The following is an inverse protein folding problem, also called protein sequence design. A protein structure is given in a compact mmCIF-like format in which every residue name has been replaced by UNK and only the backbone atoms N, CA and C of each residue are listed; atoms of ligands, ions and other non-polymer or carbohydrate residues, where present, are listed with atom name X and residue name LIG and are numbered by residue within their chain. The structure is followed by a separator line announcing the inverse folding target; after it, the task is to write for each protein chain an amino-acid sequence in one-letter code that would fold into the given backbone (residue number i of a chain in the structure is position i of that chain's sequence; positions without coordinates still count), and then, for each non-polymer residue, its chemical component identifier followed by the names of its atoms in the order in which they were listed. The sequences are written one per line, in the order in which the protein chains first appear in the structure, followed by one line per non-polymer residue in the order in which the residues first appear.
data_IF_136312442653
#
_entry.id   IF_136312442653
#
_cell.length_a   1.000
_cell.length_b   1.000
_cell.length_c   1.000
_cell.angle_alpha   90.00
_cell.angle_beta   90.00
_cell.angle_gamma   90.00
#
_symmetry.space_group_name_H-M   'P 1'
#
loop_
_entity.id
_entity.type
_entity.pdbx_description
1 polymer ?
#
# COMPACT_ATOMS: atom_id res chain seq x y z
N UNK A 1 -35.66 -4.43 101.97
CA UNK A 1 -34.97 -3.63 101.25
C UNK A 1 -33.70 -3.54 100.72
N UNK A 2 -32.55 -4.48 100.97
CA UNK A 2 -31.53 -4.45 100.92
C UNK A 2 -31.12 -5.06 99.23
N UNK A 3 -31.85 -6.02 98.67
CA UNK A 3 -31.88 -6.03 97.50
C UNK A 3 -31.68 -5.38 96.24
N UNK A 4 -32.82 -4.50 96.67
CA UNK A 4 -32.91 -3.08 95.74
C UNK A 4 -31.37 -2.47 95.91
N UNK A 5 -31.49 -1.94 96.75
CA UNK A 5 -29.69 -1.31 96.37
C UNK A 5 -28.65 -1.99 95.74
N UNK A 6 -28.66 -3.21 95.94
CA UNK A 6 -27.54 -4.05 95.05
C UNK A 6 -27.75 -3.73 93.19
N UNK A 7 -28.93 -3.49 92.58
CA UNK A 7 -29.36 -3.93 91.50
C UNK A 7 -29.08 -2.63 90.90
N UNK A 8 -29.04 -1.40 91.65
CA UNK A 8 -28.96 0.08 91.34
C UNK A 8 -27.57 0.50 91.34
N UNK A 9 -26.41 -0.55 92.13
CA UNK A 9 -25.10 -0.53 92.35
C UNK A 9 -24.62 -0.71 91.13
N UNK A 10 -25.22 -1.84 90.52
CA UNK A 10 -24.34 -2.74 89.25
C UNK A 10 -24.85 -1.87 88.13
N UNK A 11 -26.04 -1.49 87.71
CA UNK A 11 -26.39 -0.82 86.68
C UNK A 11 -25.99 0.44 86.76
N UNK A 12 -25.47 1.08 87.67
CA UNK A 12 -24.53 2.43 87.50
C UNK A 12 -23.03 1.95 87.03
N UNK A 13 -22.46 1.05 87.81
CA UNK A 13 -21.09 0.27 87.18
C UNK A 13 -21.53 0.17 85.57
N UNK A 14 -22.38 -0.99 85.18
CA UNK A 14 -22.23 -1.34 83.78
C UNK A 14 -22.14 -0.04 83.18
N UNK A 15 -23.11 0.76 82.84
CA UNK A 15 -23.65 1.96 82.44
C UNK A 15 -21.94 3.02 82.71
N UNK A 16 -21.67 3.19 83.61
CA UNK A 16 -19.58 3.73 83.43
C UNK A 16 -18.91 3.28 82.74
N UNK A 17 -18.84 2.10 82.90
CA UNK A 17 -18.08 0.95 82.27
C UNK A 17 -18.42 0.97 80.58
N UNK A 18 -19.23 1.47 79.86
CA UNK A 18 -19.57 1.33 78.56
C UNK A 18 -19.47 2.73 77.84
N UNK A 19 -19.80 3.78 79.36
CA UNK A 19 -19.13 5.21 79.17
C UNK A 19 -17.15 5.36 78.64
N UNK A 20 -16.55 4.78 79.75
CA UNK A 20 -15.45 4.49 79.77
C UNK A 20 -14.89 4.20 78.23
N UNK A 21 -15.66 2.91 78.16
CA UNK A 21 -15.50 2.46 76.32
C UNK A 21 -15.68 3.52 75.51
N UNK A 22 -16.74 4.05 75.65
CA UNK A 22 -16.97 4.97 74.81
C UNK A 22 -16.10 6.31 74.33
N UNK A 23 -15.73 6.40 75.61
CA UNK A 23 -14.69 7.69 75.58
C UNK A 23 -13.55 7.38 75.36
N UNK A 24 -12.60 6.26 75.73
CA UNK A 24 -11.83 5.71 74.78
C UNK A 24 -11.83 5.20 73.51
N UNK A 25 -12.64 5.04 73.10
CA UNK A 25 -13.28 4.64 71.64
C UNK A 25 -12.95 6.13 71.05
N UNK A 26 -13.64 7.25 71.43
CA UNK A 26 -13.59 8.50 70.78
C UNK A 26 -12.42 9.08 71.11
N UNK A 27 -11.42 8.83 72.05
CA UNK A 27 -10.45 9.64 72.11
C UNK A 27 -9.07 9.18 71.65
N UNK A 28 -9.11 7.34 71.37
CA UNK A 28 -8.41 7.01 70.45
C UNK A 28 -8.49 7.70 68.88
N UNK A 29 -9.75 8.43 68.41
CA UNK A 29 -10.25 8.76 66.99
C UNK A 29 -9.25 10.19 66.77
N UNK A 30 -8.92 10.47 67.97
CA UNK A 30 -8.18 12.18 68.04
C UNK A 30 -6.35 12.21 68.29
N UNK A 31 -5.76 12.56 67.53
CA UNK A 31 -4.85 13.01 67.71
C UNK A 31 -3.78 12.92 68.68
N UNK A 32 -2.54 12.21 69.28
CA UNK A 32 -2.15 12.23 70.09
C UNK A 32 -2.13 13.64 70.98
N UNK A 33 -2.03 14.72 70.73
CA UNK A 33 -1.72 16.29 71.35
C UNK A 33 -3.02 16.79 71.86
N UNK A 34 -4.26 16.06 70.79
CA UNK A 34 -5.61 16.92 71.16
C UNK A 34 -6.13 15.78 72.35
N UNK A 35 -5.80 14.88 72.60
CA UNK A 35 -6.42 13.73 73.09
C UNK A 35 -5.83 14.17 74.57
N UNK A 36 -4.40 14.45 74.93
CA UNK A 36 -3.96 14.84 75.79
C UNK A 36 -4.52 16.02 76.57
N UNK A 37 -4.63 17.07 75.85
CA UNK A 37 -5.32 18.28 76.43
C UNK A 37 -6.90 18.07 76.33
N UNK A 38 -7.41 17.22 75.77
CA UNK A 38 -9.04 16.59 76.47
C UNK A 38 -8.49 16.26 77.52
N UNK A 39 -8.06 15.33 78.03
CA UNK A 39 -7.88 14.53 79.41
C UNK A 39 -7.82 15.72 80.32
N UNK A 40 -6.47 16.32 80.25
CA UNK A 40 -5.66 17.21 81.08
C UNK A 40 -6.41 18.76 81.45
N UNK A 41 -7.35 18.83 80.52
CA UNK A 41 -8.64 20.38 80.86
C UNK A 41 -9.92 20.09 81.11
N UNK A 42 -10.04 18.69 80.70
CA UNK A 42 -11.71 18.31 80.99
C UNK A 42 -12.03 17.12 82.10
N UNK A 43 -11.04 16.55 82.30
CA UNK A 43 -11.45 15.60 83.16
C UNK A 43 -10.62 16.27 84.37
N UNK A 44 -11.71 15.70 85.49
CA UNK A 44 -10.64 16.28 87.36
C UNK A 44 -9.86 15.02 87.46
N UNK A 45 -8.89 15.14 88.41
CA UNK A 45 -8.07 14.15 88.99
C UNK A 45 -8.43 12.72 89.38
N UNK A 46 -9.45 12.57 89.80
CA UNK A 46 -10.37 11.67 90.04
C UNK A 46 -10.48 10.87 88.95
N UNK A 47 -11.16 11.61 88.22
CA UNK A 47 -11.47 10.96 86.58
C UNK A 47 -10.67 10.41 85.91
N UNK A 48 -9.40 11.48 85.79
CA UNK A 48 -8.07 10.42 85.16
C UNK A 48 -7.55 9.83 85.69
N UNK A 49 -7.57 9.51 87.26
CA UNK A 49 -7.39 8.12 87.61
C UNK A 49 -8.27 7.06 87.69
N UNK A 50 -9.55 7.44 87.42
CA UNK A 50 -10.33 6.34 86.90
C UNK A 50 -9.99 5.97 85.64
N UNK A 51 -10.08 6.51 85.06
CA UNK A 51 -10.16 6.16 83.29
C UNK A 51 -8.77 5.61 83.14
N UNK A 52 -7.69 6.02 83.78
CA UNK A 52 -6.26 5.17 83.60
C UNK A 52 -6.17 3.36 83.85
N UNK A 53 -6.99 3.99 85.48
CA UNK A 53 -7.18 2.31 85.94
C UNK A 53 -7.47 1.62 85.47
N UNK A 54 -8.79 1.80 84.37
CA UNK A 54 -10.27 1.10 84.04
C UNK A 54 -9.09 0.81 82.63
N UNK A 55 -8.12 1.66 81.98
CA UNK A 55 -7.31 1.58 80.32
C UNK A 55 -6.08 0.14 80.91
N UNK A 56 -6.14 0.06 81.72
CA UNK A 56 -4.69 -0.79 82.22
C UNK A 56 -5.53 -1.71 82.75
N UNK A 57 -7.09 -1.77 83.08
CA UNK A 57 -7.88 -3.42 83.62
C UNK A 57 -7.95 -3.85 82.39
N UNK A 58 -8.21 -3.45 80.81
CA UNK A 58 -8.80 -3.57 79.67
C UNK A 58 -7.48 -3.83 78.71
N UNK A 59 -6.33 -3.57 78.80
CA UNK A 59 -5.41 -3.70 78.17
C UNK A 59 -4.97 -5.19 78.32
N UNK A 60 -5.25 -6.14 78.86
CA UNK A 60 -4.63 -7.12 79.34
C UNK A 60 -4.87 -8.54 78.63
N UNK A 61 -5.73 -8.47 77.68
CA UNK A 61 -6.22 -9.56 76.85
C UNK A 61 -5.50 -9.53 75.45
N UNK A 62 -4.18 -10.16 75.05
CA UNK A 62 -4.05 -10.41 73.72
C UNK A 62 -5.05 -11.77 72.76
N UNK A 63 -5.83 -11.46 71.66
CA UNK A 63 -6.43 -12.26 71.43
C UNK A 63 -5.61 -13.22 70.45
N UNK A 64 -5.49 -14.53 70.89
CA UNK A 64 -4.38 -15.21 70.36
C UNK A 64 -4.58 -15.73 69.19
N UNK A 65 -5.56 -15.47 67.94
CA UNK A 65 -5.80 -16.39 66.65
C UNK A 65 -6.24 -14.79 66.00
N UNK A 66 -5.41 -14.81 64.86
CA UNK A 66 -5.72 -14.45 63.27
C UNK A 66 -4.06 -14.52 62.40
N UNK A 67 -3.97 -15.85 62.01
CA UNK A 67 -2.74 -16.11 61.25
C UNK A 67 -3.51 -16.53 60.05
N UNK A 68 -3.68 -16.25 58.32
CA UNK A 68 -4.47 -16.45 57.48
C UNK A 68 -4.40 -15.18 56.43
N UNK A 69 -3.32 -15.31 55.72
CA UNK A 69 -3.20 -16.10 54.41
C UNK A 69 -3.82 -15.84 53.14
N UNK A 70 -3.66 -15.02 52.04
CA UNK A 70 -4.08 -14.97 50.91
C UNK A 70 -3.40 -14.15 50.06
N UNK A 71 -2.76 -14.82 49.07
CA UNK A 71 -2.42 -15.47 47.50
C UNK A 71 -3.31 -14.67 46.18
N UNK A 72 -2.24 -13.83 46.01
CA UNK A 72 -2.66 -14.13 44.02
C UNK A 72 -3.09 -14.12 43.48
N UNK A 73 -3.02 -13.90 42.18
CA UNK A 73 -3.62 -13.67 40.78
C UNK A 73 -4.11 -12.30 40.39
N UNK A 74 -4.06 -11.99 39.39
CA UNK A 74 -3.23 -12.48 37.91
C UNK A 74 -4.08 -11.83 36.96
N UNK A 75 -3.33 -12.19 35.39
CA UNK A 75 -3.89 -11.81 34.15
C UNK A 75 -3.94 -11.10 33.71
N UNK A 76 -2.89 -11.00 32.35
CA UNK A 76 -2.89 -10.60 30.89
C UNK A 76 -3.90 -10.85 29.57
N UNK A 77 -4.19 -10.14 29.07
CA UNK A 77 -4.76 -10.32 27.89
C UNK A 77 -4.10 -9.27 26.63
N UNK A 78 -4.66 -9.82 25.26
CA UNK A 78 -3.49 -9.48 24.22
C UNK A 78 -5.14 -8.66 23.13
N UNK A 79 -4.26 -7.96 22.31
CA UNK A 79 -5.14 -7.44 21.41
C UNK A 79 -4.47 -7.37 19.58
N UNK A 80 -5.55 -7.49 18.61
CA UNK A 80 -4.82 -7.96 17.74
C UNK A 80 -4.76 -6.91 15.92
N UNK A 81 -3.95 -6.68 15.36
CA UNK A 81 -4.28 -5.46 14.23
C UNK A 81 -5.35 -5.87 13.49
N UNK A 82 -5.66 -5.11 12.41
CA UNK A 82 -6.14 -5.54 11.24
C UNK A 82 -5.29 -4.66 10.07
N UNK A 83 -5.49 -5.44 8.98
CA UNK A 83 -4.75 -5.25 7.73
C UNK A 83 -5.61 -4.90 6.48
N UNK A 84 -6.00 -3.84 5.28
CA UNK A 84 -6.90 -3.27 5.02
C UNK A 84 -6.16 -2.76 3.65
N UNK A 85 -6.11 -3.07 2.08
CA UNK A 85 -5.67 -2.75 1.16
C UNK A 85 -7.05 -2.56 0.02
N UNK A 86 -6.54 -1.24 -0.50
CA UNK A 86 -7.57 -0.86 -1.15
C UNK A 86 -6.89 -0.53 -3.01
N UNK A 87 -7.45 -1.20 -4.09
CA UNK A 87 -6.94 -1.25 -5.28
C UNK A 87 -7.62 0.48 -6.54
N UNK A 88 -6.74 0.99 -6.72
CA UNK A 88 -7.22 2.21 -7.47
C UNK A 88 -7.06 1.60 -8.56
N UNK A 89 -8.29 1.94 -9.44
CA UNK A 89 -8.34 1.83 -11.06
C UNK A 89 -8.12 3.61 -11.56
N UNK A 90 -7.29 3.32 -12.44
CA UNK A 90 -6.87 4.30 -13.63
C UNK A 90 -7.80 4.75 -15.05
N UNK A 91 -8.43 5.78 -14.97
CA UNK A 91 -8.94 6.65 -16.33
C UNK A 91 -7.90 6.88 -17.09
N UNK A 92 -8.13 7.01 -18.67
CA UNK A 92 -7.71 7.08 -19.68
C UNK A 92 -8.37 8.49 -20.26
N UNK A 93 -7.54 9.25 -20.48
CA UNK A 93 -8.03 10.80 -20.82
C UNK A 93 -7.73 10.16 -22.37
N UNK A 94 -8.65 10.78 -23.38
CA UNK A 94 -8.68 11.02 -24.89
C UNK A 94 -8.37 12.29 -25.11
N UNK A 95 -7.40 12.84 -25.84
CA UNK A 95 -7.01 13.39 -26.96
C UNK A 95 -7.70 13.44 -28.19
N UNK A 96 -7.88 14.76 -28.48
CA UNK A 96 -8.47 14.92 -29.87
C UNK A 96 -8.10 15.99 -31.01
N UNK A 97 -8.05 15.69 -32.15
CA UNK A 97 -7.15 16.78 -33.07
C UNK A 97 -6.23 17.04 -33.82
N UNK A 98 -5.87 16.11 -34.81
CA UNK A 98 -5.31 16.84 -35.93
C UNK A 98 -5.67 16.13 -37.58
N UNK A 99 -5.61 17.08 -38.53
CA UNK A 99 -6.01 16.18 -39.59
C UNK A 99 -4.80 16.56 -40.55
N UNK A 100 -3.80 15.40 -40.82
CA UNK A 100 -2.55 16.14 -42.42
C UNK A 100 -2.65 14.39 -42.33
N UNK A 101 -2.82 14.22 -43.69
CA UNK A 101 -2.67 13.02 -44.82
C UNK A 101 -2.27 11.22 -43.72
N UNK A 102 -3.80 11.06 -43.93
CA UNK A 102 -3.73 9.25 -43.41
C UNK A 102 -2.80 8.18 -43.93
N UNK A 103 -1.76 8.51 -42.81
CA UNK A 103 -1.01 6.86 -42.82
C UNK A 103 -1.95 6.84 -41.72
N UNK A 104 -2.60 5.23 -42.82
CA UNK A 104 -3.50 4.60 -42.05
C UNK A 104 -3.00 3.94 -40.75
N UNK A 105 -3.50 4.65 -39.59
CA UNK A 105 -3.61 4.01 -37.95
C UNK A 105 -4.42 3.09 -37.95
N UNK A 106 -4.39 1.92 -38.59
CA UNK A 106 -4.48 0.64 -38.69
C UNK A 106 -5.01 0.04 -37.22
N UNK A 107 -5.96 -0.39 -37.80
CA UNK A 107 -6.91 -1.02 -36.78
C UNK A 107 -6.04 -1.91 -36.22
N UNK A 108 -5.91 -2.32 -34.99
CA UNK A 108 -5.28 -3.15 -34.42
C UNK A 108 -5.41 -4.07 -34.04
N UNK A 109 -4.78 -4.88 -35.68
CA UNK A 109 -4.77 -6.20 -36.41
C UNK A 109 -3.60 -6.54 -34.83
N UNK A 110 -4.34 -7.65 -34.47
CA UNK A 110 -3.06 -8.35 -33.58
C UNK A 110 -2.33 -9.39 -34.39
N UNK A 111 -1.16 -8.93 -34.27
CA UNK A 111 -0.12 -9.80 -34.62
C UNK A 111 -0.65 -11.21 -35.17
N UNK A 112 -1.26 -11.57 -36.72
CA UNK A 112 -2.15 -12.69 -37.20
C UNK A 112 -2.76 -11.46 -38.46
N UNK A 113 -3.12 -12.63 -39.30
CA UNK A 113 -3.85 -13.16 -40.25
C UNK A 113 -4.85 -12.08 -40.32
N UNK A 114 -5.14 -10.74 -41.26
CA UNK A 114 -6.42 -9.84 -41.44
C UNK A 114 -7.11 -9.47 -42.88
N UNK A 115 -8.12 -9.45 -42.95
CA UNK A 115 -8.57 -8.71 -43.99
C UNK A 115 -8.60 -7.38 -44.25
N UNK A 116 -7.97 -6.19 -44.71
CA UNK A 116 -8.36 -4.97 -44.64
C UNK A 116 -8.85 -4.86 -46.17
N UNK A 117 -9.91 -3.65 -45.76
CA UNK A 117 -11.00 -2.57 -46.75
C UNK A 117 -10.70 -0.94 -46.59
N UNK A 118 -11.08 -0.94 -47.79
CA UNK A 118 -10.83 0.88 -48.10
C UNK A 118 -11.63 1.11 -49.12
N UNK A 119 -11.83 2.42 -49.32
CA UNK A 119 -12.98 2.71 -50.53
C UNK A 119 -11.62 3.65 -51.25
N UNK A 120 -11.47 3.30 -52.92
CA UNK A 120 -11.79 4.59 -53.88
C UNK A 120 -12.34 6.14 -53.80
N UNK A 121 -11.62 7.08 -54.80
CA UNK A 121 -12.50 7.91 -54.82
C UNK A 121 -13.99 7.94 -55.18
N UNK A 122 -14.02 6.72 -56.15
CA UNK A 122 -14.87 6.51 -57.03
C UNK A 122 -16.05 6.00 -56.00
N UNK A 123 -15.80 5.45 -54.51
CA UNK A 123 -16.81 4.97 -53.40
C UNK A 123 -16.76 3.16 -53.75
N UNK A 124 -15.95 2.90 -54.37
CA UNK A 124 -15.85 1.27 -54.94
C UNK A 124 -15.00 0.72 -53.89
N UNK A 125 -15.28 -0.84 -53.03
CA UNK A 125 -14.97 -1.09 -52.30
C UNK A 125 -13.69 -1.80 -52.75
N UNK A 126 -12.66 -1.80 -51.98
CA UNK A 126 -11.21 -3.33 -52.30
C UNK A 126 -11.16 -3.67 -51.08
N UNK A 127 -10.78 -4.83 -50.57
CA UNK A 127 -10.15 -5.57 -49.49
C UNK A 127 -8.29 -6.48 -50.19
N UNK A 128 -8.03 -6.28 -49.31
CA UNK A 128 -6.66 -6.97 -49.20
C UNK A 128 -6.21 -7.93 -48.32
N UNK A 129 -6.06 -9.09 -48.16
CA UNK A 129 -5.56 -10.22 -47.66
C UNK A 129 -4.05 -10.00 -47.07
N UNK A 130 -3.54 -9.80 -45.70
CA UNK A 130 -2.53 -9.72 -45.01
C UNK A 130 -2.40 -10.23 -44.04
N UNK A 131 -0.81 -11.18 -44.03
CA UNK A 131 -0.34 -12.14 -43.56
C UNK A 131 0.84 -11.78 -42.32
N UNK A 132 1.01 -11.90 -41.52
CA UNK A 132 2.35 -11.67 -41.16
C UNK A 132 2.91 -12.58 -40.40
N UNK A 133 3.70 -13.52 -41.07
CA UNK A 133 4.87 -14.58 -40.44
C UNK A 133 6.20 -14.54 -40.05
N UNK A 134 6.34 -13.96 -38.52
CA UNK A 134 7.60 -13.83 -37.88
C UNK A 134 7.85 -11.96 -38.12
N UNK A 135 8.72 -11.98 -38.88
CA UNK A 135 9.17 -10.96 -39.88
C UNK A 135 8.99 -10.54 -40.90
N UNK A 136 7.89 -11.61 -41.79
CA UNK A 136 7.89 -11.30 -43.29
C UNK A 136 6.41 -11.09 -43.35
N UNK A 137 5.88 -9.75 -43.48
CA UNK A 137 4.19 -9.66 -44.46
C UNK A 137 3.95 -10.07 -45.40
N UNK A 138 2.82 -10.44 -45.71
CA UNK A 138 2.97 -11.03 -47.01
C UNK A 138 1.23 -10.61 -47.23
N UNK A 139 1.56 -9.85 -48.26
CA UNK A 139 0.30 -8.76 -49.03
C UNK A 139 -0.35 -9.18 -50.05
N UNK A 140 -1.77 -9.50 -50.18
CA UNK A 140 -2.11 -9.97 -51.27
C UNK A 140 -2.02 -8.39 -52.40
N UNK A 141 -2.88 -8.78 -53.96
CA UNK A 141 -3.10 -7.76 -54.36
C UNK A 141 -4.60 -7.12 -53.82
N UNK A 142 -5.01 -6.28 -54.36
CA UNK A 142 -6.01 -5.62 -53.80
C UNK A 142 -7.41 -6.04 -54.48
N UNK A 143 -8.41 -6.52 -54.46
CA UNK A 143 -9.60 -7.09 -54.89
C UNK A 143 -10.99 -6.39 -54.63
N UNK A 144 -11.63 -6.69 -55.14
CA UNK A 144 -13.29 -6.22 -55.19
C UNK A 144 -13.73 -7.12 -54.42
N UNK A 145 -13.89 -8.42 -54.72
CA UNK A 145 -14.93 -9.36 -54.52
C UNK A 145 -13.99 -9.93 -53.15
N UNK A 146 -15.00 -9.81 -52.12
CA UNK A 146 -14.69 -10.38 -51.27
C UNK A 146 -14.50 -11.92 -50.62
N UNK A 147 -15.43 -12.79 -51.31
CA UNK A 147 -14.97 -14.20 -51.22
C UNK A 147 -13.99 -14.55 -51.85
N UNK A 148 -13.59 -13.82 -53.00
CA UNK A 148 -12.03 -14.30 -53.39
C UNK A 148 -11.57 -13.58 -52.92
N UNK A 149 -11.43 -12.51 -51.58
CA UNK A 149 -10.49 -12.36 -50.67
C UNK A 149 -10.58 -13.00 -49.47
N UNK A 150 -11.18 -13.49 -49.08
CA UNK A 150 -11.83 -14.76 -47.42
C UNK A 150 -10.45 -15.80 -48.28
N UNK A 151 -11.15 -16.43 -49.07
CA UNK A 151 -10.32 -17.52 -49.48
C UNK A 151 -8.75 -17.23 -49.75
N UNK A 152 -8.83 -16.41 -50.35
CA UNK A 152 -7.30 -15.84 -50.08
C UNK A 152 -6.87 -15.39 -49.13
N UNK A 153 -7.38 -15.05 -47.96
CA UNK A 153 -7.05 -14.93 -46.67
C UNK A 153 -6.78 -16.52 -45.70
N UNK A 154 -7.36 -17.54 -46.17
CA UNK A 154 -7.40 -18.24 -45.58
C UNK A 154 -6.20 -19.16 -46.70
N UNK A 155 -5.74 -19.02 -47.78
CA UNK A 155 -4.46 -19.79 -48.04
C UNK A 155 -3.91 -18.86 -47.91
N UNK A 156 -3.20 -17.87 -47.23
CA UNK A 156 -2.14 -17.02 -46.62
C UNK A 156 -2.45 -17.35 -45.13
N UNK A 157 -3.13 -18.20 -44.62
CA UNK A 157 -2.86 -19.01 -43.47
C UNK A 157 -3.07 -20.30 -43.51
N UNK A 158 -3.73 -20.82 -44.22
CA UNK A 158 -2.26 -22.11 -44.65
C UNK A 158 -0.92 -22.16 -44.85
N UNK A 159 -0.75 -21.42 -45.59
CA UNK A 159 0.21 -21.22 -45.76
C UNK A 159 1.40 -20.84 -44.64
N UNK A 160 1.54 -19.69 -43.99
CA UNK A 160 1.95 -19.37 -42.56
C UNK A 160 1.74 -20.75 -41.75
N UNK A 161 0.92 -21.18 -41.50
CA UNK A 161 0.63 -22.84 -40.43
C UNK A 161 2.27 -23.02 -40.91
N UNK A 162 1.95 -23.56 -42.13
CA UNK A 162 3.04 -24.59 -42.30
C UNK A 162 4.50 -24.10 -42.63
N UNK A 163 4.68 -23.09 -43.17
CA UNK A 163 6.12 -22.23 -42.28
C UNK A 163 6.32 -22.05 -41.00
N UNK A 164 5.32 -22.02 -40.04
CA UNK A 164 5.36 -22.01 -38.82
C UNK A 164 5.84 -23.22 -38.14
N UNK A 165 5.13 -24.30 -39.06
CA UNK A 165 5.21 -26.12 -38.42
C UNK A 165 6.81 -25.87 -38.31
N UNK A 166 7.15 -25.59 -39.62
CA UNK A 166 8.33 -25.87 -40.13
C UNK A 166 9.83 -24.90 -39.46
N UNK A 167 9.25 -24.17 -38.65
CA UNK A 167 10.56 -23.65 -37.60
C UNK A 167 11.30 -24.24 -36.75
N UNK A 168 10.58 -25.45 -36.17
CA UNK A 168 11.18 -26.27 -35.99
C UNK A 168 12.54 -27.01 -36.46
N UNK A 169 12.94 -26.65 -37.47
CA UNK A 169 13.72 -26.97 -38.64
C UNK A 169 14.73 -25.81 -38.58
N UNK A 170 15.65 -25.48 -38.46
CA UNK A 170 16.92 -24.32 -38.96
C UNK A 170 16.50 -23.92 -40.22
N UNK A 171 15.74 -22.42 -39.93
CA UNK A 171 16.06 -20.94 -40.99
C UNK A 171 16.80 -21.21 -42.56
N UNK A 172 16.75 -22.31 -43.22
CA UNK A 172 16.97 -22.03 -44.13
C UNK A 172 16.41 -22.46 -45.43
N UNK A 173 15.37 -23.20 -45.17
CA UNK A 173 14.37 -23.95 -46.09
C UNK A 173 13.17 -22.75 -46.21
N UNK A 174 13.18 -21.66 -45.70
CA UNK A 174 11.76 -20.57 -45.24
C UNK A 174 10.94 -20.28 -46.25
N UNK A 175 12.08 -19.86 -47.71
CA UNK A 175 11.61 -19.88 -48.96
C UNK A 175 10.91 -20.75 -49.60
N UNK A 176 11.69 -21.86 -50.17
CA UNK A 176 10.70 -23.15 -50.69
C UNK A 176 9.69 -23.74 -50.04
N UNK A 177 9.77 -23.86 -48.84
CA UNK A 177 8.72 -24.25 -47.99
C UNK A 177 7.58 -23.40 -47.63
N UNK A 178 7.55 -22.32 -47.83
CA UNK A 178 6.64 -20.91 -47.75
C UNK A 178 6.16 -20.55 -49.49
N UNK A 179 7.06 -20.57 -50.14
CA UNK A 179 6.62 -20.64 -51.69
C UNK A 179 5.65 -21.77 -52.05
N UNK A 180 6.40 -23.27 -51.58
CA UNK A 180 5.43 -24.43 -51.85
C UNK A 180 4.32 -24.46 -51.19
N UNK A 181 3.90 -24.20 -49.76
CA UNK A 181 2.93 -24.56 -48.95
C UNK A 181 2.20 -23.35 -49.53
N UNK A 182 2.50 -21.86 -50.08
CA UNK A 182 1.22 -20.97 -51.18
C UNK A 182 0.78 -21.52 -52.15
N UNK A 183 2.00 -21.45 -52.88
CA UNK A 183 1.56 -22.25 -54.30
C UNK A 183 0.51 -23.34 -53.77
N UNK A 184 1.00 -24.33 -53.62
CA UNK A 184 -0.19 -25.62 -53.28
C UNK A 184 -1.59 -25.00 -52.33
N UNK A 185 -1.46 -24.19 -51.58
CA UNK A 185 -3.01 -23.64 -51.05
C UNK A 185 -3.44 -22.75 -51.77
N UNK A 186 -3.21 -21.86 -52.91
CA UNK A 186 -3.86 -21.26 -54.17
C UNK A 186 -4.38 -22.40 -54.76
N UNK A 187 -3.57 -22.99 -55.85
CA UNK A 187 -3.87 -24.00 -56.68
C UNK A 187 -4.99 -24.78 -56.13
N UNK A 188 -5.08 -24.82 -54.81
CA UNK A 188 -6.03 -26.20 -54.39
C UNK A 188 -8.01 -25.15 -54.42
N UNK A 189 -7.46 -23.79 -55.06
CA UNK A 189 -8.81 -22.60 -54.88
C UNK A 189 -9.22 -22.16 -55.90
N UNK A 190 -7.94 -22.54 -56.98
CA UNK A 190 -8.27 -21.87 -58.45
C UNK A 190 -7.51 -20.56 -58.57
N UNK A 191 -6.83 -19.99 -57.41
CA UNK A 191 -5.95 -18.71 -57.22
C UNK A 191 -4.45 -18.95 -57.57
N UNK A 192 -3.78 -19.78 -58.38
CA UNK A 192 -2.65 -19.68 -58.58
C UNK A 192 -2.23 -18.23 -59.11
N UNK A 193 -2.96 -17.62 -59.92
CA UNK A 193 -2.21 -16.69 -60.82
C UNK A 193 -2.31 -15.83 -60.17
N UNK A 194 -2.60 -15.21 -58.87
CA UNK A 194 -2.35 -14.20 -57.91
C UNK A 194 -1.39 -14.38 -56.92
N UNK A 195 -0.49 -15.81 -57.14
CA UNK A 195 0.51 -15.71 -56.49
C UNK A 195 1.75 -14.40 -56.96
N UNK A 196 1.89 -14.47 -58.35
CA UNK A 196 2.56 -13.34 -59.11
C UNK A 196 2.32 -12.28 -58.49
N UNK A 197 1.03 -11.57 -58.05
CA UNK A 197 0.40 -10.39 -57.87
C UNK A 197 0.63 -10.29 -56.22
N UNK A 198 1.52 -10.99 -55.30
CA UNK A 198 1.99 -10.83 -54.53
C UNK A 198 2.63 -9.79 -53.77
N UNK A 199 2.95 -9.40 -52.58
CA UNK A 199 3.53 -8.67 -52.17
C UNK A 199 4.44 -9.18 -50.47
N UNK A 200 5.65 -8.71 -50.64
CA UNK A 200 6.00 -9.08 -49.10
C UNK A 200 7.10 -7.88 -48.65
N UNK A 201 6.93 -7.87 -47.27
CA UNK A 201 7.73 -6.35 -46.77
C UNK A 201 8.13 -7.10 -45.19
N UNK A 202 9.46 -6.64 -45.18
CA UNK A 202 10.42 -7.36 -43.97
C UNK A 202 10.11 -6.50 -42.82
N UNK A 203 9.84 -6.78 -41.92
CA UNK A 203 9.20 -6.35 -40.37
C UNK A 203 10.64 -6.72 -39.63
N UNK A 204 11.51 -5.95 -39.28
CA UNK A 204 12.88 -6.09 -38.20
C UNK A 204 12.35 -5.35 -36.56
N UNK A 205 11.86 -6.17 -35.50
CA UNK A 205 12.10 -4.90 -34.27
C UNK A 205 13.13 -4.23 -34.19
N UNK A 206 13.02 -2.96 -34.44
CA UNK A 206 13.84 -2.00 -33.77
C UNK A 206 13.62 -0.93 -32.81
N UNK A 207 12.62 -1.54 -31.95
CA UNK A 207 12.22 -0.75 -30.50
C UNK A 207 12.93 0.29 -30.03
N UNK A 208 14.45 -0.37 -29.79
CA UNK A 208 15.49 0.61 -28.95
C UNK A 208 15.82 1.47 -29.32
N UNK A 209 15.89 1.63 -30.76
CA UNK A 209 16.34 2.81 -31.33
C UNK A 209 15.73 4.02 -32.36
N UNK A 210 14.24 3.15 -32.52
CA UNK A 210 13.27 3.72 -33.12
C UNK A 210 11.88 3.75 -32.64
N UNK A 211 11.66 2.79 -31.23
CA UNK A 211 10.38 2.86 -30.58
C UNK A 211 9.30 1.52 -31.45
N UNK A 212 9.91 1.61 -32.44
CA UNK A 212 9.26 0.49 -33.24
C UNK A 212 9.69 -0.65 -34.05
N UNK A 213 8.70 -0.94 -35.47
CA UNK A 213 9.78 -2.08 -36.29
C UNK A 213 9.93 -1.46 -37.20
N UNK A 214 11.12 -1.80 -38.02
CA UNK A 214 11.52 -1.27 -39.24
C UNK A 214 10.75 -1.98 -39.93
N UNK A 215 10.08 -1.49 -41.13
CA UNK A 215 9.32 -1.83 -42.04
C UNK A 215 9.86 -1.70 -43.52
N UNK A 216 10.16 -2.51 -44.55
CA UNK A 216 10.97 -2.52 -45.37
C UNK A 216 9.38 -2.14 -46.52
N UNK A 217 9.82 -1.17 -47.67
CA UNK A 217 9.28 -1.27 -49.14
C UNK A 217 8.37 -2.85 -49.01
N UNK A 218 6.98 -2.81 -49.73
CA UNK A 218 6.55 -4.20 -50.26
C UNK A 218 7.74 -4.43 -51.69
N UNK A 219 8.48 -5.28 -51.43
CA UNK A 219 9.18 -6.33 -52.81
C UNK A 219 8.03 -7.15 -53.22
N UNK A 220 8.28 -7.17 -54.75
CA UNK A 220 7.66 -8.06 -55.49
C UNK A 220 7.94 -9.33 -55.37
N UNK A 221 8.60 -10.18 -55.24
CA UNK A 221 9.33 -11.09 -55.03
C UNK A 221 9.67 -11.56 -53.70
N UNK A 222 9.32 -13.34 -53.38
CA UNK A 222 9.34 -13.92 -52.20
C UNK A 222 10.92 -14.29 -51.95
N UNK A 223 11.58 -14.73 -52.93
CA UNK A 223 12.76 -14.78 -52.71
C UNK A 223 14.00 -13.46 -52.29
N UNK A 224 13.38 -12.64 -53.33
CA UNK A 224 13.94 -11.27 -52.67
C UNK A 224 13.92 -10.84 -51.33
N UNK A 225 12.52 -11.41 -50.68
CA UNK A 225 12.05 -10.89 -48.99
C UNK A 225 12.54 -11.87 -48.65
N UNK A 226 13.11 -13.05 -48.52
CA UNK A 226 13.84 -14.00 -47.93
C UNK A 226 15.12 -13.46 -47.39
N UNK A 227 15.93 -12.91 -48.80
CA UNK A 227 17.15 -12.64 -48.35
C UNK A 227 17.56 -11.12 -47.73
N UNK A 228 16.43 -10.20 -48.35
CA UNK A 228 15.95 -8.84 -47.21
C UNK A 228 15.78 -9.31 -46.09
N UNK A 229 14.87 -10.00 -45.21
CA UNK A 229 14.93 -10.45 -44.30
C UNK A 229 15.97 -11.37 -43.12
N UNK A 230 16.62 -11.76 -44.09
CA UNK A 230 18.25 -12.34 -43.57
C UNK A 230 19.17 -11.70 -43.34
N UNK A 231 19.41 -10.83 -44.55
CA UNK A 231 20.29 -9.54 -44.12
C UNK A 231 20.61 -8.56 -42.97
N UNK A 232 18.94 -7.92 -43.10
CA UNK A 232 18.57 -7.14 -41.70
C UNK A 232 18.13 -7.87 -40.32
N UNK A 233 17.73 -9.22 -40.34
CA UNK A 233 17.80 -9.97 -38.75
C UNK A 233 19.55 -10.22 -38.59
N UNK A 234 20.23 -10.93 -39.53
CA UNK A 234 21.67 -10.82 -39.12
C UNK A 234 22.55 -9.41 -38.67
N UNK A 235 22.46 -8.06 -39.46
CA UNK A 235 22.87 -7.02 -39.08
C UNK A 235 21.82 -6.38 -37.79
N UNK A 236 20.87 -6.81 -37.46
CA UNK A 236 19.80 -6.81 -35.75
C UNK A 236 20.68 -7.11 -34.86
N UNK A 237 20.95 -8.29 -35.58
CA UNK A 237 21.89 -9.52 -34.37
C UNK A 237 20.77 -9.98 -33.22
N UNK A 238 21.55 -10.46 -32.23
CA UNK A 238 19.92 -11.57 -31.41
C UNK A 238 19.73 -10.53 -30.33
N UNK A 239 19.64 -9.17 -30.58
CA UNK A 239 18.71 -8.25 -29.55
C UNK A 239 17.42 -8.77 -29.60
N UNK A 240 17.23 -9.47 -28.09
CA UNK A 240 15.82 -10.30 -28.82
C UNK A 240 14.63 -9.11 -28.77
N UNK A 241 14.08 -9.64 -28.90
CA UNK A 241 12.10 -8.79 -29.03
C UNK A 241 11.69 -8.35 -27.66
N UNK A 242 12.41 -7.50 -27.34
CA UNK A 242 11.89 -6.85 -25.81
C UNK A 242 13.12 -6.68 -25.11
N UNK A 243 12.68 -5.75 -23.70
CA UNK A 243 13.70 -4.54 -23.04
C UNK A 243 15.00 -5.02 -22.56
N UNK A 244 14.88 -6.40 -22.74
CA UNK A 244 16.31 -7.37 -22.07
C UNK A 244 18.08 -6.96 -22.52
N UNK A 245 18.25 -5.57 -22.71
CA UNK A 245 20.09 -5.24 -23.48
C UNK A 245 20.84 -5.44 -22.17
N UNK A 246 20.82 -6.56 -21.13
CA UNK A 246 21.73 -6.39 -19.75
C UNK A 246 23.26 -7.01 -20.36
N UNK A 247 23.38 -7.16 -21.77
CA UNK A 247 24.19 -8.01 -22.56
C UNK A 247 24.78 -7.11 -23.46
N UNK A 248 24.84 -5.73 -24.42
CA UNK A 248 25.24 -5.08 -25.34
C UNK A 248 26.04 -3.79 -24.39
N UNK A 249 27.26 -3.88 -24.90
CA UNK A 249 27.58 -2.56 -24.52
C UNK A 249 27.00 -1.30 -26.09
N UNK A 250 26.91 -0.02 -24.90
CA UNK A 250 26.22 0.94 -26.14
C UNK A 250 27.46 1.26 -27.43
N UNK A 251 28.57 1.11 -27.08
CA UNK A 251 28.86 1.46 -28.69
C UNK A 251 28.87 0.01 -29.70
N UNK A 252 28.62 -1.10 -29.27
CA UNK A 252 28.13 -2.38 -30.53
C UNK A 252 26.71 -2.31 -30.70
N UNK A 253 25.85 -1.77 -29.84
CA UNK A 253 24.58 -1.39 -29.95
C UNK A 253 24.51 -0.14 -31.40
N UNK A 254 25.25 1.26 -31.37
CA UNK A 254 25.40 2.14 -32.04
C UNK A 254 25.62 1.52 -33.23
N UNK A 255 26.96 0.39 -33.33
CA UNK A 255 27.63 0.26 -34.30
C UNK A 255 26.78 -0.69 -34.93
N UNK A 256 25.55 -1.78 -34.75
CA UNK A 256 24.62 -2.59 -35.03
C UNK A 256 24.14 -1.87 -35.50
N UNK A 257 23.43 -0.66 -35.22
CA UNK A 257 22.25 0.36 -35.66
C UNK A 257 22.97 0.99 -37.29
N UNK A 258 24.45 1.35 -36.92
CA UNK A 258 24.69 2.19 -38.27
C UNK A 258 24.38 0.52 -39.40
N UNK A 259 24.70 -0.08 -39.15
CA UNK A 259 25.04 -1.65 -40.17
C UNK A 259 23.31 -1.78 -40.23
N UNK A 260 22.22 -2.10 -39.70
CA UNK A 260 21.61 -1.96 -39.79
C UNK A 260 20.58 -0.94 -40.68
N UNK A 261 20.91 0.26 -40.63
CA UNK A 261 20.60 1.44 -41.19
C UNK A 261 21.04 1.41 -42.88
N UNK A 262 22.32 1.18 -43.14
CA UNK A 262 22.61 1.03 -44.16
C UNK A 262 22.28 -0.12 -44.90
N UNK A 263 21.87 -1.17 -44.28
CA UNK A 263 21.56 -2.72 -45.31
C UNK A 263 19.96 -2.32 -45.50
N UNK A 264 19.28 -1.40 -44.82
CA UNK A 264 18.13 -1.45 -44.91
C UNK A 264 17.53 0.26 -46.17
N UNK A 265 18.56 1.03 -46.30
CA UNK A 265 18.68 1.62 -47.36
C UNK A 265 19.16 0.73 -48.67
N UNK A 266 19.79 0.04 -48.58
CA UNK A 266 20.18 -0.91 -49.61
C UNK A 266 18.98 -1.24 -50.16
N UNK A 267 18.49 -2.18 -49.09
CA UNK A 267 16.93 -3.38 -49.96
C UNK A 267 16.00 -2.39 -50.17
N UNK A 268 15.91 -1.13 -49.30
CA UNK A 268 14.82 0.17 -49.92
C UNK A 268 15.14 0.57 -51.70
N UNK A 269 16.38 0.75 -51.47
CA UNK A 269 16.99 0.94 -52.91
C UNK A 269 16.70 -0.47 -53.98
N UNK A 270 16.75 -1.36 -53.44
CA UNK A 270 16.50 -2.56 -54.12
C UNK A 270 14.77 -3.09 -54.68
N UNK A 271 13.97 -2.03 -53.61
CA UNK A 271 12.88 -1.96 -53.91
C UNK A 271 12.09 -1.03 -54.53
N UNK A 272 12.87 -0.30 -55.56
CA UNK A 272 12.97 0.92 -56.10
C UNK A 272 12.15 2.03 -55.53
N UNK A 273 12.73 1.82 -54.21
CA UNK A 273 11.87 3.22 -53.51
C UNK A 273 13.30 4.52 -53.46
N UNK A 274 13.04 5.76 -52.80
CA UNK A 274 13.52 6.72 -53.05
C UNK A 274 14.71 6.48 -51.53
N UNK A 275 16.10 6.45 -51.53
CA UNK A 275 16.82 6.66 -50.86
C UNK A 275 16.65 7.76 -49.83
N UNK A 276 16.42 8.91 -50.32
CA UNK A 276 16.92 10.51 -49.61
C UNK A 276 15.46 10.19 -48.58
N UNK A 277 14.27 9.70 -49.01
CA UNK A 277 12.61 9.93 -48.58
C UNK A 277 13.12 8.97 -47.05
N UNK A 278 13.37 7.60 -47.68
CA UNK A 278 13.74 6.35 -46.71
C UNK A 278 14.74 6.85 -45.50
N UNK A 279 15.72 7.51 -46.11
CA UNK A 279 16.51 8.09 -44.82
C UNK A 279 16.27 9.07 -43.80
N UNK A 280 15.65 10.42 -44.43
CA UNK A 280 14.59 11.34 -43.66
C UNK A 280 13.69 10.35 -43.01
N UNK A 281 12.38 9.75 -43.26
CA UNK A 281 12.15 8.88 -42.12
C UNK A 281 12.92 8.14 -41.54
N UNK A 282 13.67 7.49 -41.38
CA UNK A 282 14.58 6.94 -40.78
C UNK A 282 14.88 7.49 -39.63
N UNK A 283 15.70 8.88 -39.67
CA UNK A 283 16.36 10.16 -38.77
C UNK A 283 14.51 11.03 -38.01
N UNK A 284 13.53 11.00 -38.54
CA UNK A 284 12.36 11.52 -38.29
C UNK A 284 11.99 10.36 -36.93
N UNK A 285 11.88 9.19 -37.32
CA UNK A 285 11.50 7.88 -36.74
C UNK A 285 12.79 8.30 -35.17
N UNK A 286 13.79 8.12 -35.67
CA UNK A 286 15.15 8.42 -34.45
C UNK A 286 14.54 9.60 -33.27
N UNK A 287 14.67 10.97 -33.86
CA UNK A 287 14.52 12.23 -33.69
C UNK A 287 13.13 12.06 -32.59
N UNK A 288 11.90 11.44 -33.31
CA UNK A 288 10.90 11.05 -32.17
C UNK A 288 11.14 10.29 -30.86
N UNK A 289 11.97 9.28 -31.34
CA UNK A 289 12.63 8.00 -29.98
C UNK A 289 13.02 8.66 -29.36
N UNK A 290 14.04 9.59 -29.18
CA UNK A 290 14.92 10.31 -28.07
C UNK A 290 14.00 11.29 -27.65
N UNK A 291 13.45 12.17 -28.35
CA UNK A 291 12.37 13.25 -27.47
C UNK A 291 11.42 12.43 -26.71
N UNK A 292 10.79 11.16 -27.14
CA UNK A 292 10.02 9.91 -26.22
C UNK A 292 10.62 9.55 -25.25
N UNK A 293 12.09 9.64 -25.11
CA UNK A 293 12.71 9.01 -24.14
C UNK A 293 13.09 10.37 -23.25
N UNK A 294 13.31 11.43 -23.60
CA UNK A 294 13.59 12.27 -22.89
C UNK A 294 12.50 12.91 -21.91
N UNK A 295 11.57 12.52 -22.45
CA UNK A 295 9.94 13.01 -22.12
C UNK A 295 9.68 11.61 -21.15
N UNK A 296 9.99 10.60 -21.10
CA UNK A 296 9.59 9.59 -20.28
C UNK A 296 10.68 9.79 -19.20
N UNK A 297 11.76 9.93 -19.48
CA UNK A 297 13.01 10.28 -18.16
C UNK A 297 12.73 11.39 -17.32
N UNK A 298 12.10 12.84 -18.11
CA UNK A 298 10.98 13.94 -17.46
C UNK A 298 10.27 13.35 -16.64
N UNK A 299 9.21 12.51 -16.95
CA UNK A 299 8.36 11.91 -16.14
C UNK A 299 8.43 11.35 -14.64
N UNK A 300 9.42 10.53 -14.96
CA UNK A 300 10.04 9.63 -14.11
C UNK A 300 10.42 10.46 -13.02
N UNK A 301 11.97 11.28 -13.22
CA UNK A 301 12.43 12.63 -12.49
C UNK A 301 11.13 13.38 -11.75
N UNK A 302 10.05 13.76 -12.43
CA UNK A 302 9.54 14.30 -11.47
C UNK A 302 8.92 13.55 -10.59
N UNK A 303 8.20 12.47 -10.93
CA UNK A 303 7.84 11.23 -9.94
C UNK A 303 8.28 10.95 -8.78
N UNK A 304 10.03 10.89 -9.03
CA UNK A 304 11.00 10.59 -7.90
C UNK A 304 10.81 11.71 -7.40
N UNK A 305 11.31 13.10 -7.64
CA UNK A 305 10.92 14.26 -7.00
C UNK A 305 9.33 14.82 -6.40
N UNK A 306 8.12 14.36 -6.68
CA UNK A 306 6.86 14.24 -6.04
C UNK A 306 7.30 13.04 -5.07
N UNK A 307 8.02 12.07 -4.88
CA UNK A 307 8.03 11.12 -3.92
C UNK A 307 8.74 11.37 -2.82
N UNK A 308 9.83 12.39 -3.31
CA UNK A 308 10.53 12.71 -2.29
C UNK A 308 9.97 13.65 -1.36
N UNK A 309 9.43 14.70 -1.96
CA UNK A 309 8.53 15.86 -1.54
C UNK A 309 7.64 15.48 -0.60
N UNK A 310 6.53 14.15 -0.97
CA UNK A 310 5.64 13.69 0.01
C UNK A 310 6.06 12.83 0.82
N UNK A 311 7.59 12.32 1.29
CA UNK A 311 8.30 11.46 2.32
C UNK A 311 8.79 12.97 2.86
N UNK A 312 9.32 14.10 2.77
CA UNK A 312 10.03 15.10 3.88
C UNK A 312 8.63 15.43 4.61
N UNK A 313 7.45 15.89 3.67
CA UNK A 313 6.12 16.31 4.83
C UNK A 313 5.54 15.35 6.14
N UNK A 314 5.83 14.02 5.52
CA UNK A 314 5.13 13.23 5.75
C UNK A 314 6.08 13.03 7.44
N UNK A 315 7.71 13.29 7.27
CA UNK A 315 8.34 13.51 8.63
C UNK A 315 8.34 14.60 9.14
N UNK A 316 7.69 15.97 8.42
CA UNK A 316 7.48 17.12 8.98
C UNK A 316 6.20 17.24 9.63
N UNK A 317 5.19 15.96 9.62
CA UNK A 317 4.23 16.19 10.15
C UNK A 317 4.21 14.70 11.15
N UNK A 318 4.66 13.69 10.96
CA UNK A 318 5.33 12.89 12.35
C UNK A 318 6.05 13.80 13.29
N UNK A 319 7.25 14.56 13.52
CA UNK A 319 7.73 15.47 14.16
C UNK A 319 6.86 16.44 14.85
N UNK A 320 5.82 17.28 13.96
CA UNK A 320 4.77 18.09 14.84
C UNK A 320 3.63 17.45 15.71
N UNK A 321 3.44 15.53 14.97
CA UNK A 321 2.40 15.48 16.05
C UNK A 321 3.59 14.52 17.15
N UNK A 322 4.79 14.13 17.39
CA UNK A 322 5.63 13.64 18.32
C UNK A 322 5.12 15.23 19.53
N UNK A 323 5.72 16.24 18.89
CA UNK A 323 5.44 17.39 19.84
C UNK A 323 4.55 18.16 20.36
N UNK A 324 3.13 17.47 19.64
CA UNK A 324 1.65 17.72 20.24
C UNK A 324 1.74 16.38 21.12
N UNK A 325 2.12 15.35 21.19
CA UNK A 325 1.99 14.18 22.13
C UNK A 325 2.92 14.32 23.22
N UNK A 326 3.64 15.20 23.01
CA UNK A 326 5.10 15.51 24.31
C UNK A 326 4.18 16.49 24.55
N UNK A 327 3.39 17.64 24.19
CA UNK A 327 2.90 18.59 25.09
C UNK A 327 1.87 18.44 25.34
N UNK A 328 0.81 17.16 25.19
CA UNK A 328 -0.65 16.98 26.01
C UNK A 328 -0.11 15.85 27.05
N UNK A 329 1.24 15.26 27.10
CA UNK A 329 1.35 14.32 28.29
C UNK A 329 1.91 15.43 29.00
N UNK A 330 2.65 16.45 29.16
CA UNK A 330 2.77 17.73 29.81
C UNK A 330 1.68 17.88 30.78
N UNK A 331 0.72 18.52 29.74
CA UNK A 331 -0.65 18.94 30.40
C UNK A 331 -1.48 17.88 31.36
N UNK A 332 -1.37 16.33 30.81
CA UNK A 332 -2.08 15.51 31.63
C UNK A 332 -1.02 15.31 33.21
N UNK A 333 0.20 15.56 33.12
CA UNK A 333 0.80 15.76 34.19
C UNK A 333 0.51 16.65 34.84
N UNK A 334 0.17 17.54 34.78
CA UNK A 334 -0.20 18.85 35.43
C UNK A 334 -1.61 18.28 36.12
N UNK A 335 -2.29 18.02 35.37
CA UNK A 335 -3.33 17.60 36.14
C UNK A 335 -3.58 16.72 36.95
N UNK A 336 -3.24 15.89 36.92
CA UNK A 336 -2.58 14.13 37.32
C UNK A 336 -2.18 15.27 39.43
N UNK A 337 -0.98 16.40 39.17
CA UNK A 337 -0.65 17.12 40.17
C UNK A 337 -1.47 17.17 41.09
N UNK A 338 -2.49 18.30 40.18
CA UNK A 338 -3.28 18.80 40.57
C UNK A 338 -4.44 18.20 41.39
N UNK A 339 -4.69 17.10 40.78
CA UNK A 339 -5.65 16.51 41.30
C UNK A 339 -4.89 15.68 42.78
N UNK A 340 -4.06 15.46 42.47
CA UNK A 340 -2.93 14.59 44.13
C UNK A 340 -3.11 15.92 45.02
N UNK A 341 -2.82 16.80 44.63
CA UNK A 341 -3.03 18.30 45.49
C UNK A 341 -4.43 18.50 46.02
N UNK A 342 -5.21 18.07 45.26
CA UNK A 342 -6.72 18.51 46.07
C UNK A 342 -6.77 17.58 46.82
N UNK A 343 -6.34 15.81 46.47
CA UNK A 343 -6.82 14.94 47.42
C UNK A 343 -6.61 15.43 48.73
N UNK A 344 -4.62 15.73 48.94
CA UNK A 344 -4.49 16.22 50.30
C UNK A 344 -5.11 16.95 50.91
N UNK A 345 -5.62 18.23 50.36
CA UNK A 345 -6.12 19.62 50.75
C UNK A 345 -8.01 18.74 51.03
N UNK A 346 -8.37 17.86 50.39
CA UNK A 346 -9.63 17.41 51.26
C UNK A 346 -9.52 16.41 52.45
N UNK A 347 -8.12 15.36 52.12
CA UNK A 347 -8.21 14.65 53.23
C UNK A 347 -7.67 15.83 54.79
N UNK A 348 -6.68 16.68 54.65
CA UNK A 348 -6.82 17.69 55.42
C UNK A 348 -7.95 18.01 56.47
N UNK A 349 -8.79 18.82 55.16
CA UNK A 349 -10.43 19.72 55.51
C UNK A 349 -11.27 18.27 56.28
N UNK A 350 -10.93 16.88 55.74
CA UNK A 350 -11.77 15.65 56.52
C UNK A 350 -10.99 15.70 57.82
N UNK A 351 -10.03 15.68 58.05
CA UNK A 351 -9.07 15.38 59.42
C UNK A 351 -9.99 16.48 60.35
N UNK A 352 -9.75 18.06 59.87
CA UNK A 352 -9.85 18.90 61.21
C UNK A 352 -11.55 18.43 60.98
N UNK A 353 -12.49 18.42 60.02
CA UNK A 353 -13.73 18.09 60.41
C UNK A 353 -14.39 16.96 61.36
N UNK A 354 -13.41 15.79 61.21
CA UNK A 354 -13.63 14.53 62.28
C UNK A 354 -13.04 15.15 63.67
N UNK A 355 -12.34 15.71 63.58
CA UNK A 355 -11.11 16.40 64.63
C UNK A 355 -12.64 17.07 65.43
N UNK A 356 -13.43 17.83 65.14
CA UNK A 356 -14.28 18.69 65.45
C UNK A 356 -15.86 18.05 66.26
N UNK A 357 -16.29 16.94 65.04
CA UNK A 357 -17.27 16.16 65.58
C UNK A 357 -16.69 15.37 66.95
N UNK A 358 -15.30 14.73 67.21
CA UNK A 358 -15.26 13.81 67.72
C UNK A 358 -14.95 14.75 69.47
N UNK A 359 -14.48 16.03 69.02
CA UNK A 359 -14.00 16.85 70.41
C UNK A 359 -15.61 16.80 70.72
N UNK A 360 -16.26 17.20 69.64
CA UNK A 360 -17.94 17.78 70.71
C UNK A 360 -18.79 16.15 71.21
N UNK A 361 -18.33 15.33 70.54
CA UNK A 361 -19.02 14.04 71.01
C UNK A 361 -18.23 13.95 72.71
N UNK A 362 -16.74 13.61 72.68
CA UNK A 362 -16.37 13.78 73.73
C UNK A 362 -16.81 14.55 75.15
N UNK A 363 -17.40 16.03 74.80
CA UNK A 363 -17.77 16.86 75.60
C UNK A 363 -18.77 16.26 76.26
N UNK A 364 -20.35 15.91 75.40
CA UNK A 364 -20.97 15.54 75.80
C UNK A 364 -21.02 13.65 76.35
N UNK A 365 -20.33 13.41 76.11
CA UNK A 365 -19.67 11.74 76.64
C UNK A 365 -19.12 12.43 78.62
N UNK A 366 -18.31 13.26 78.22
CA UNK A 366 -17.70 13.98 79.34
C UNK A 366 -18.87 14.31 80.56
N UNK A 367 -19.81 15.02 80.29
CA UNK A 367 -20.63 15.88 80.76
C UNK A 367 -21.96 14.68 81.16
N UNK A 368 -21.93 13.80 80.38
CA UNK A 368 -22.98 12.49 80.98
C UNK A 368 -22.21 11.77 82.34
N UNK A 369 -20.98 11.78 82.28
CA UNK A 369 -19.98 11.28 83.10
C UNK A 369 -19.79 11.85 84.69
N UNK A 370 -19.98 13.33 84.58
CA UNK A 370 -20.44 14.37 85.36
C UNK A 370 -21.47 13.89 86.20
N UNK A 371 -22.31 13.77 85.42
CA UNK A 371 -23.89 13.99 86.45
C UNK A 371 -24.10 12.22 86.75
N UNK A 372 -23.54 11.20 86.39
CA UNK A 372 -23.25 9.79 86.73
C UNK A 372 -22.45 9.71 88.15
N UNK A 373 -21.25 10.66 88.34
CA UNK A 373 -20.64 10.52 89.51
C UNK A 373 -20.99 11.32 90.72
N UNK A 374 -21.89 12.34 90.67
CA UNK A 374 -22.96 13.14 91.30
C UNK A 374 -24.21 11.50 92.03
#
# INVERSE_FOLDING_TARGET
MQLSKNMVSRSKTRKRHRLLQLLHRELKRLSRPSREAIIFQQMSQGQKMTFEHWILSTQRLPDATAVGVQADTGRTENSANPTGGRQRRKCGTRSFGQRSLQINRHAKCRPGAGLTSWLDKSGRRFYVATVVTEHLQIRAAAMRDIETAKKLLESLREGQAVATSAKACESWDLEETLGAALYKALSQRGLETLYQRMRFSVRVPARRWIGGALQTPYLADLRTACRARRKLLEARGPTRAGDRTDLADEQDLEARWKNLQSLYLEVCKEAGSDIAQAADHLEEAQCCRQASLKAAAAVKAQKLQARFLLRTEKRKAAEACKVWKDKLRGEAFKAKLLRSELRVQQKAWRMEQTEVFVKDRIARLLARWRVLDK
#
